data_IF_956592981458
#
_entry.id   IF_956592981458
#
_cell.length_a   1.000
_cell.length_b   1.000
_cell.length_c   1.000
_cell.angle_alpha   90.00
_cell.angle_beta   90.00
_cell.angle_gamma   90.00
#
_symmetry.space_group_name_H-M   'P 1'
#
loop_
_entity.id
_entity.type
_entity.pdbx_description
1 polymer ?
#
# COMPACT_ATOMS: atom_id res chain seq x y z
N UNK A 1 39.70 -59.77 -0.95
CA UNK A 1 39.46 -58.77 -1.38
C UNK A 1 37.76 -58.64 -0.66
N UNK A 2 37.87 -57.47 0.27
CA UNK A 2 36.48 -57.47 0.74
C UNK A 2 35.76 -55.93 0.23
N UNK A 3 34.66 -56.02 -0.04
CA UNK A 3 34.02 -54.55 -0.66
C UNK A 3 34.00 -53.74 0.09
N UNK A 4 34.73 -52.24 -0.53
CA UNK A 4 34.18 -51.27 0.72
C UNK A 4 32.72 -50.69 0.37
N UNK A 5 31.98 -50.83 1.19
CA UNK A 5 30.68 -50.28 0.96
C UNK A 5 30.45 -49.08 1.88
N UNK A 6 30.87 -48.10 0.53
CA UNK A 6 30.84 -46.43 1.29
C UNK A 6 29.54 -46.14 1.80
N UNK A 7 29.35 -46.27 2.65
CA UNK A 7 27.90 -45.92 3.50
C UNK A 7 27.93 -44.16 3.35
N UNK A 8 27.21 -43.68 1.99
CA UNK A 8 27.29 -41.53 1.95
C UNK A 8 26.01 -42.03 3.39
N UNK A 9 26.25 -41.34 4.51
CA UNK A 9 25.77 -40.68 5.55
C UNK A 9 25.63 -39.21 4.71
N UNK A 10 24.06 -38.87 4.02
CA UNK A 10 23.35 -37.66 4.07
C UNK A 10 23.35 -37.49 5.16
N UNK A 11 24.02 -36.19 5.17
CA UNK A 11 23.73 -35.30 6.29
C UNK A 11 22.63 -34.69 6.09
N UNK A 12 21.61 -35.05 7.49
CA UNK A 12 20.65 -34.38 7.47
C UNK A 12 20.71 -32.68 7.91
N UNK A 13 20.95 -32.09 6.75
CA UNK A 13 21.06 -30.71 6.65
C UNK A 13 19.41 -30.76 7.07
N UNK A 14 19.38 -29.70 8.00
CA UNK A 14 17.84 -29.38 8.46
C UNK A 14 17.14 -28.76 7.08
N UNK A 15 16.57 -29.92 6.70
CA UNK A 15 15.56 -29.06 5.55
C UNK A 15 14.51 -28.17 5.63
N UNK A 16 15.05 -26.80 5.81
CA UNK A 16 14.63 -25.57 5.59
C UNK A 16 13.43 -25.87 4.79
N UNK A 17 12.30 -25.52 4.83
CA UNK A 17 10.99 -26.20 4.20
C UNK A 17 10.94 -24.77 3.23
N UNK A 18 10.94 -25.51 2.03
CA UNK A 18 10.71 -24.24 1.04
C UNK A 18 9.55 -23.59 1.05
N UNK A 19 9.21 -22.51 0.63
CA UNK A 19 7.70 -22.12 1.01
C UNK A 19 7.09 -22.42 -0.09
N UNK A 20 5.69 -22.80 0.52
CA UNK A 20 4.68 -23.60 -0.65
C UNK A 20 4.01 -21.96 -1.31
N UNK A 21 4.02 -21.39 -0.02
CA UNK A 21 2.93 -19.91 -0.88
C UNK A 21 3.85 -19.08 -0.54
N UNK A 22 4.20 -18.17 -1.72
CA UNK A 22 5.19 -16.69 -1.62
C UNK A 22 3.97 -15.19 -1.69
N UNK A 23 3.73 -14.76 -0.64
CA UNK A 23 2.89 -13.44 -0.63
C UNK A 23 3.89 -12.19 -1.33
N UNK A 24 4.13 -11.65 -2.41
CA UNK A 24 4.63 -10.14 -2.82
C UNK A 24 3.37 -9.31 -2.28
N UNK A 25 4.05 -8.11 -1.34
CA UNK A 25 3.61 -6.93 -0.94
C UNK A 25 4.07 -5.89 -1.86
N UNK A 26 3.42 -5.08 -2.26
CA UNK A 26 3.58 -4.40 -2.99
C UNK A 26 3.40 -2.68 -3.04
N UNK A 27 4.18 -1.65 -2.67
CA UNK A 27 3.80 -0.47 -2.94
C UNK A 27 4.85 0.40 -3.38
N UNK A 28 4.53 1.78 -3.86
CA UNK A 28 5.04 2.48 -4.78
C UNK A 28 6.72 2.89 -4.10
N UNK A 29 6.56 2.70 -3.33
CA UNK A 29 8.26 3.25 -1.86
C UNK A 29 8.01 4.87 -1.82
N UNK A 30 9.11 4.63 -0.71
CA UNK A 30 9.60 6.09 0.07
C UNK A 30 10.60 6.65 -0.42
N UNK A 31 11.20 7.79 -1.36
CA UNK A 31 12.67 7.67 -1.74
C UNK A 31 13.10 8.32 0.07
N UNK A 32 14.35 7.94 0.52
CA UNK A 32 15.17 8.82 1.31
C UNK A 32 16.16 10.05 1.45
N UNK A 33 16.17 10.48 -0.30
CA UNK A 33 16.92 11.18 -0.39
C UNK A 33 16.46 12.23 -1.52
N UNK A 34 16.53 13.61 -1.74
CA UNK A 34 16.42 14.18 -2.93
C UNK A 34 16.56 13.24 -4.34
N UNK A 35 17.78 12.87 -4.38
CA UNK A 35 18.45 12.26 -5.27
C UNK A 35 16.82 11.09 -5.19
N UNK A 36 16.68 10.00 -4.78
CA UNK A 36 15.76 9.17 -5.18
C UNK A 36 14.55 9.99 -5.26
N UNK A 37 14.48 10.62 -4.64
CA UNK A 37 12.83 11.76 -5.08
C UNK A 37 12.41 12.06 -5.93
N UNK A 38 14.03 12.53 -6.71
CA UNK A 38 13.90 12.76 -8.45
C UNK A 38 13.51 12.07 -8.94
N UNK A 39 14.44 10.41 -8.91
CA UNK A 39 14.32 9.36 -9.86
C UNK A 39 12.79 8.95 -10.01
N UNK A 40 11.91 8.41 -8.72
CA UNK A 40 10.90 8.18 -7.95
C UNK A 40 10.00 9.04 -8.97
N UNK A 41 10.04 10.58 -9.09
CA UNK A 41 9.07 10.95 -9.79
C UNK A 41 9.04 11.25 -10.79
N UNK A 42 10.43 11.02 -11.60
CA UNK A 42 10.06 10.92 -12.87
C UNK A 42 9.99 9.40 -13.69
N UNK A 43 10.39 8.60 -12.67
CA UNK A 43 9.53 7.24 -13.54
C UNK A 43 8.35 7.07 -13.18
N UNK A 44 7.98 7.84 -12.14
CA UNK A 44 6.49 7.67 -12.13
C UNK A 44 5.80 8.34 -13.59
N UNK A 45 6.07 9.90 -13.82
CA UNK A 45 5.76 10.48 -14.75
C UNK A 45 6.01 9.31 -15.84
N UNK A 46 7.14 8.57 -16.55
CA UNK A 46 7.04 8.15 -17.71
C UNK A 46 6.34 7.15 -17.51
N UNK A 47 5.87 6.44 -16.38
CA UNK A 47 5.16 4.84 -16.23
C UNK A 47 4.03 5.13 -16.40
N UNK A 48 3.51 6.44 -15.33
CA UNK A 48 1.95 6.44 -15.66
C UNK A 48 1.48 7.36 -16.25
N UNK A 49 2.08 8.32 -16.61
CA UNK A 49 1.55 9.77 -17.45
C UNK A 49 2.33 9.56 -18.82
N UNK A 50 2.95 8.39 -19.38
CA UNK A 50 4.13 8.25 -20.68
C UNK A 50 4.43 9.09 -21.20
N UNK A 51 4.96 9.55 -20.47
CA UNK A 51 6.06 11.14 -20.50
C UNK A 51 7.35 10.56 -20.73
N UNK A 52 8.02 11.50 -22.04
CA UNK A 52 9.22 11.30 -22.64
C UNK A 52 10.29 11.32 -21.27
N UNK A 53 11.52 10.37 -21.02
CA UNK A 53 12.51 10.58 -19.79
C UNK A 53 12.77 11.87 -19.84
N UNK A 54 12.99 12.54 -21.14
CA UNK A 54 13.99 13.80 -20.97
C UNK A 54 12.20 14.89 -20.12
N UNK A 55 11.91 15.22 -20.74
CA UNK A 55 10.21 15.69 -20.38
C UNK A 55 9.95 15.18 -19.14
N UNK A 56 9.92 14.50 -18.23
CA UNK A 56 9.71 14.15 -17.31
C UNK A 56 10.59 14.33 -16.23
N UNK A 57 11.97 14.15 -16.74
CA UNK A 57 13.36 14.85 -15.51
C UNK A 57 13.09 15.98 -15.50
N UNK A 58 13.22 16.91 -16.61
CA UNK A 58 12.70 18.18 -16.99
C UNK A 58 11.59 19.01 -15.62
N UNK A 59 10.48 18.49 -16.05
CA UNK A 59 9.27 18.63 -15.15
C UNK A 59 9.60 18.15 -13.86
N UNK A 60 10.38 17.47 -13.76
CA UNK A 60 10.65 17.08 -12.05
C UNK A 60 11.64 18.42 -11.40
N UNK A 61 12.74 18.46 -11.91
CA UNK A 61 14.03 19.47 -11.73
C UNK A 61 13.10 20.56 -11.41
N UNK A 62 12.27 21.09 -12.05
CA UNK A 62 11.95 22.41 -11.70
C UNK A 62 10.47 22.19 -11.01
N UNK A 63 10.03 21.05 -10.76
CA UNK A 63 8.85 20.81 -9.53
C UNK A 63 9.48 20.94 -8.21
N UNK A 64 10.80 20.14 -8.00
CA UNK A 64 11.51 20.40 -7.06
C UNK A 64 12.10 21.31 -5.84
N UNK A 65 12.68 22.30 -6.84
CA UNK A 65 13.32 23.79 -7.28
C UNK A 65 12.06 24.44 -6.41
N UNK A 66 10.70 24.27 -6.66
CA UNK A 66 9.26 24.77 -6.08
C UNK A 66 8.81 24.62 -4.82
N UNK A 67 8.59 23.06 -5.17
CA UNK A 67 8.00 22.48 -4.03
C UNK A 67 8.59 22.24 -2.44
N UNK A 68 7.96 23.03 -1.63
CA UNK A 68 8.39 23.21 -0.27
C UNK A 68 7.84 21.89 0.27
N UNK A 69 6.90 21.46 -0.27
CA UNK A 69 6.09 19.72 0.88
C UNK A 69 7.02 18.99 0.37
N UNK A 70 7.83 19.08 -0.54
CA UNK A 70 9.39 17.37 -0.68
C UNK A 70 10.10 17.86 -0.10
N UNK A 71 10.83 19.20 -0.29
CA UNK A 71 11.83 19.47 0.71
C UNK A 71 11.42 19.14 2.25
N UNK A 72 10.36 19.64 2.70
CA UNK A 72 10.19 19.09 4.11
C UNK A 72 10.04 17.90 4.25
N UNK A 73 9.63 17.24 3.54
CA UNK A 73 9.31 15.86 3.45
C UNK A 73 10.84 15.15 3.81
N UNK A 74 11.51 15.23 3.02
CA UNK A 74 13.11 15.06 3.17
C UNK A 74 13.38 15.84 4.56
N UNK A 75 13.26 16.63 4.72
CA UNK A 75 14.13 16.79 5.90
C UNK A 75 13.55 16.28 7.13
N UNK A 76 12.26 16.35 7.48
CA UNK A 76 11.70 15.52 8.63
C UNK A 76 11.45 13.74 8.16
N UNK A 77 12.77 13.46 7.02
CA UNK A 77 12.73 11.81 7.25
C UNK A 77 14.10 11.44 8.34
N UNK A 78 13.23 10.84 9.04
CA UNK A 78 14.06 9.62 9.81
C UNK A 78 13.97 8.28 9.50
N UNK A 79 15.34 7.44 9.88
CA UNK A 79 15.02 6.20 9.70
C UNK A 79 14.18 5.24 10.44
N UNK A 80 13.50 6.08 11.25
CA UNK A 80 12.29 5.33 12.22
C UNK A 80 11.14 5.42 10.99
N UNK A 81 11.43 6.13 9.85
CA UNK A 81 10.04 6.70 9.04
C UNK A 81 10.35 5.73 7.73
N UNK A 82 11.68 4.94 7.63
CA UNK A 82 11.67 3.94 6.35
C UNK A 82 10.84 2.95 6.41
N UNK A 83 10.35 3.59 5.04
CA UNK A 83 9.25 2.03 4.95
C UNK A 83 9.69 1.19 4.72
N UNK A 84 10.94 0.78 4.36
CA UNK A 84 11.31 -1.11 4.35
C UNK A 84 10.92 -1.66 5.75
N UNK A 85 11.73 -0.71 6.97
CA UNK A 85 11.70 -1.45 8.39
C UNK A 85 10.04 -1.38 8.79
N UNK A 86 8.96 -1.07 7.98
CA UNK A 86 7.92 -1.15 8.45
C UNK A 86 7.41 -1.94 8.02
N UNK A 87 7.65 -2.51 6.46
CA UNK A 87 7.28 -3.38 5.28
C UNK A 87 7.98 -4.61 6.00
N UNK A 88 8.85 -4.33 6.53
CA UNK A 88 10.04 -6.05 6.84
C UNK A 88 9.26 -6.32 8.26
N UNK A 89 8.84 -5.18 9.12
CA UNK A 89 7.65 -5.81 10.49
C UNK A 89 6.16 -6.49 9.95
N UNK A 90 5.76 -5.83 8.94
CA UNK A 90 4.45 -6.32 8.37
C UNK A 90 4.55 -7.58 7.79
N UNK A 91 5.75 -7.86 7.03
CA UNK A 91 5.78 -8.94 6.40
C UNK A 91 5.96 -9.95 7.55
N UNK A 92 6.79 -9.73 8.52
CA UNK A 92 7.05 -11.06 9.10
C UNK A 92 6.23 -11.40 10.23
N UNK A 93 5.15 -10.11 10.24
CA UNK A 93 3.99 -10.43 11.32
C UNK A 93 2.99 -11.08 10.56
N UNK A 94 2.89 -10.67 8.95
CA UNK A 94 1.39 -11.54 8.01
C UNK A 94 2.29 -12.88 7.94
N UNK A 95 3.35 -13.46 7.95
CA UNK A 95 4.08 -14.57 7.78
C UNK A 95 4.11 -15.46 8.88
N UNK A 96 3.68 -15.03 10.43
CA UNK A 96 3.54 -15.58 11.38
C UNK A 96 1.99 -16.28 11.58
N UNK A 97 1.70 -14.73 11.44
CA UNK A 97 0.00 -15.07 11.73
C UNK A 97 -0.84 -16.24 10.27
N UNK A 98 0.03 -16.14 9.08
CA UNK A 98 -0.77 -17.15 8.41
C UNK A 98 -0.04 -18.58 8.53
N UNK A 99 1.14 -18.27 9.27
CA UNK A 99 2.05 -19.97 9.46
C UNK A 99 1.31 -20.39 10.42
N UNK A 100 0.73 -19.70 11.54
CA UNK A 100 0.20 -20.51 12.71
C UNK A 100 -1.33 -20.90 12.40
N UNK A 101 -1.94 -19.72 11.75
CA UNK A 101 -3.28 -19.74 11.58
C UNK A 101 -4.06 -20.40 10.31
N UNK A 102 -3.00 -20.56 9.34
CA UNK A 102 -3.97 -20.76 7.84
C UNK A 102 -4.26 -22.37 7.93
N UNK A 103 -5.51 -22.82 6.86
CA UNK A 103 -5.67 -24.47 7.42
C UNK A 103 -4.95 -24.80 5.89
N UNK A 104 -4.41 -23.92 5.20
CA UNK A 104 -3.65 -24.37 3.54
C UNK A 104 -1.97 -23.69 3.28
N UNK A 105 -1.69 -23.78 2.36
CA UNK A 105 -0.57 -22.62 1.86
C UNK A 105 0.81 -22.83 2.31
N UNK A 106 0.50 -23.34 4.25
CA UNK A 106 1.92 -23.11 4.95
C UNK A 106 3.18 -24.42 3.73
N UNK A 107 4.64 -24.10 4.22
CA UNK A 107 4.51 -22.85 4.74
C UNK A 107 4.75 -22.02 4.16
N UNK A 108 4.65 -20.24 4.51
CA UNK A 108 4.42 -19.04 3.97
C UNK A 108 5.62 -18.13 3.72
N UNK A 109 6.01 -17.75 2.74
CA UNK A 109 7.29 -16.33 2.86
C UNK A 109 6.42 -15.16 2.60
N UNK A 110 6.69 -14.14 2.70
CA UNK A 110 6.32 -12.89 2.96
C UNK A 110 7.50 -11.97 2.24
N UNK A 111 7.07 -11.63 1.33
CA UNK A 111 8.45 -10.55 1.14
C UNK A 111 7.69 -9.15 0.62
N UNK A 112 8.20 -8.27 0.14
CA UNK A 112 7.42 -6.77 -0.38
C UNK A 112 8.63 -6.27 -1.06
N UNK A 113 8.19 -5.46 -1.90
CA UNK A 113 8.90 -4.49 -3.21
C UNK A 113 8.24 -3.62 -3.82
N UNK A 114 9.12 -2.46 -4.29
CA UNK A 114 8.71 -1.14 -4.36
C UNK A 114 8.71 -0.72 -6.06
N UNK A 115 7.52 -0.20 -6.24
CA UNK A 115 7.10 0.30 -7.73
C UNK A 115 8.33 1.09 -8.42
N UNK A 116 9.11 2.02 -7.46
CA UNK A 116 10.54 2.81 -7.48
C UNK A 116 11.99 2.79 -6.96
N UNK A 117 12.45 3.56 -7.31
CA UNK A 117 13.73 3.50 -6.59
C UNK A 117 13.64 4.38 -5.39
N UNK A 118 14.20 3.88 -4.22
CA UNK A 118 14.12 4.52 -2.43
C UNK A 118 15.12 4.68 -1.83
N UNK A 119 16.04 3.71 -2.06
CA UNK A 119 17.68 3.92 -1.81
C UNK A 119 18.75 2.85 -2.70
N UNK A 120 19.62 2.34 -2.73
CA UNK A 120 20.80 1.77 -3.67
C UNK A 120 20.20 0.34 -3.49
N UNK A 121 19.79 -0.26 -2.18
CA UNK A 121 19.40 -1.60 -2.21
C UNK A 121 18.37 -1.92 -3.00
N UNK A 122 18.56 -3.06 -4.32
CA UNK A 122 17.11 -3.32 -4.81
C UNK A 122 16.16 -3.99 -4.69
N UNK A 123 15.35 -3.03 -4.21
CA UNK A 123 13.46 -3.60 -4.11
C UNK A 123 13.18 -3.56 -5.09
N UNK A 124 13.38 -3.86 -6.32
CA UNK A 124 12.46 -3.89 -7.39
C UNK A 124 11.44 -5.08 -7.58
N UNK A 125 10.55 -4.98 -7.97
CA UNK A 125 9.13 -5.90 -8.17
C UNK A 125 10.02 -7.26 -9.21
N UNK A 126 10.67 -6.81 -10.05
CA UNK A 126 11.42 -7.72 -11.08
C UNK A 126 12.37 -8.67 -10.74
N UNK A 127 13.39 -7.80 -9.40
CA UNK A 127 14.42 -8.68 -8.54
C UNK A 127 13.53 -9.66 -7.67
N UNK A 128 13.00 -9.09 -7.08
CA UNK A 128 11.60 -10.17 -6.01
C UNK A 128 11.38 -11.31 -6.47
N UNK A 129 10.53 -11.51 -7.72
CA UNK A 129 10.11 -12.20 -8.64
C UNK A 129 10.98 -13.44 -9.52
N UNK A 130 12.55 -12.41 -9.28
CA UNK A 130 13.22 -13.47 -10.04
C UNK A 130 14.15 -13.91 -8.79
N UNK A 131 14.19 -13.83 -7.68
CA UNK A 131 14.72 -14.66 -6.83
C UNK A 131 13.79 -15.87 -6.35
N UNK A 132 12.25 -15.17 -6.35
CA UNK A 132 11.42 -16.49 -6.06
C UNK A 132 11.40 -17.50 -7.20
N UNK A 133 11.46 -17.39 -8.81
CA UNK A 133 11.48 -17.80 -8.94
C UNK A 133 13.05 -18.98 -9.46
N UNK A 134 13.98 -18.45 -9.03
CA UNK A 134 15.14 -19.00 -9.35
C UNK A 134 15.29 -19.64 -7.78
N UNK A 135 15.11 -19.63 -6.70
CA UNK A 135 15.53 -19.96 -5.55
C UNK A 135 14.12 -20.67 -4.54
N UNK A 136 13.60 -20.50 -4.60
CA UNK A 136 12.25 -20.42 -3.73
C UNK A 136 11.20 -21.57 -3.51
N UNK A 137 11.36 -22.05 -4.71
CA UNK A 137 10.78 -23.27 -4.83
C UNK A 137 9.22 -22.89 -4.08
N UNK A 138 8.54 -21.91 -4.97
CA UNK A 138 7.16 -21.19 -4.42
C UNK A 138 6.14 -22.01 -5.52
N UNK A 139 5.10 -22.71 -4.85
CA UNK A 139 4.04 -23.70 -5.43
C UNK A 139 3.09 -22.21 -5.75
N UNK A 140 2.67 -21.25 -5.10
CA UNK A 140 1.66 -20.46 -5.28
C UNK A 140 2.16 -18.55 -4.87
N UNK A 141 1.33 -17.91 -5.86
CA UNK A 141 2.40 -16.48 -5.33
C UNK A 141 0.84 -15.83 -5.35
N UNK A 142 0.46 -15.12 -4.48
CA UNK A 142 -0.17 -14.32 -4.20
C UNK A 142 0.70 -12.93 -4.10
N UNK A 143 0.19 -11.94 -5.16
CA UNK A 143 0.51 -10.74 -4.94
C UNK A 143 -0.62 -9.78 -4.76
N UNK A 144 0.11 -8.67 -3.07
CA UNK A 144 -1.05 -7.64 -2.35
C UNK A 144 -0.67 -6.58 -2.72
N UNK A 145 -1.68 -5.72 -3.98
CA UNK A 145 -0.80 -3.94 -3.70
C UNK A 145 -1.20 -3.40 -2.49
N UNK A 146 -0.49 -2.88 -1.82
CA UNK A 146 -0.97 -1.80 -0.43
C UNK A 146 -1.41 -0.51 -0.89
N UNK A 147 -2.11 -0.39 -2.21
CA UNK A 147 -2.46 0.79 -2.43
C UNK A 147 -4.11 0.18 -2.10
N UNK A 148 -5.00 0.96 -1.63
CA UNK A 148 -6.47 0.51 -1.55
C UNK A 148 -7.04 -0.09 -2.74
N UNK A 149 -7.43 0.88 -4.23
CA UNK A 149 -7.79 1.19 -5.15
C UNK A 149 -7.29 0.78 -6.34
N UNK A 150 -8.51 -0.17 -7.20
CA UNK A 150 -7.57 -0.20 -8.30
C UNK A 150 -8.13 0.81 -9.07
N UNK A 151 -6.68 1.53 -10.29
CA UNK A 151 -6.83 2.05 -11.38
C UNK A 151 -5.71 1.91 -11.96
N UNK A 152 -6.10 2.50 -13.27
CA UNK A 152 -5.01 2.89 -14.26
C UNK A 152 -3.32 3.17 -14.08
N UNK A 153 -3.12 4.10 -12.39
CA UNK A 153 -2.33 4.24 -12.33
C UNK A 153 -1.84 3.93 -10.82
N UNK A 154 -2.64 2.71 -10.21
CA UNK A 154 -2.45 2.12 -8.89
C UNK A 154 -2.54 0.80 -9.19
N UNK A 155 -3.55 0.13 -8.90
CA UNK A 155 -3.27 -1.72 -8.88
C UNK A 155 -3.26 -2.07 -10.44
N UNK A 156 -3.82 -1.53 -11.10
CA UNK A 156 -4.08 -2.28 -12.86
C UNK A 156 -2.97 -2.19 -13.19
N UNK A 157 -1.87 -0.69 -12.58
CA UNK A 157 -0.86 -0.63 -13.35
C UNK A 157 0.57 -1.84 -12.82
N UNK A 158 0.37 -2.00 -11.78
CA UNK A 158 0.87 -3.09 -10.61
C UNK A 158 0.87 -4.46 -11.49
N UNK A 159 -0.86 -4.39 -11.57
CA UNK A 159 -1.16 -5.74 -12.09
C UNK A 159 -0.60 -6.03 -13.72
N UNK A 160 -0.47 -4.91 -14.62
CA UNK A 160 0.24 -5.12 -16.18
C UNK A 160 1.35 -5.36 -15.72
N UNK A 161 2.18 -4.40 -14.82
CA UNK A 161 3.47 -4.52 -14.40
C UNK A 161 4.36 -6.45 -14.37
N UNK A 162 3.28 -6.95 -13.77
CA UNK A 162 3.81 -8.31 -13.01
C UNK A 162 3.30 -9.28 -14.35
N UNK A 163 2.17 -9.07 -15.31
CA UNK A 163 1.87 -10.01 -15.77
C UNK A 163 2.42 -9.83 -16.80
N UNK A 164 2.82 -8.88 -17.46
CA UNK A 164 3.74 -8.24 -18.34
C UNK A 164 5.73 -9.51 -17.82
N UNK A 165 5.84 -9.51 -16.52
CA UNK A 165 6.77 -9.99 -16.02
C UNK A 165 6.71 -11.14 -16.10
N UNK A 166 5.58 -11.87 -15.98
CA UNK A 166 4.89 -13.56 -15.88
C UNK A 166 4.72 -14.04 -17.53
N UNK A 167 4.58 -13.44 -18.17
CA UNK A 167 4.26 -13.94 -19.85
C UNK A 167 6.14 -13.54 -20.21
N UNK A 168 6.67 -13.04 -19.91
CA UNK A 168 8.03 -13.08 -20.23
C UNK A 168 8.97 -14.36 -19.62
N UNK A 169 8.66 -14.26 -18.35
CA UNK A 169 9.33 -15.35 -17.93
C UNK A 169 8.63 -16.90 -17.29
N UNK A 170 7.68 -16.84 -17.94
CA UNK A 170 6.61 -18.37 -17.83
C UNK A 170 6.26 -18.75 -18.73
N UNK A 171 5.22 -19.83 -18.70
CA UNK A 171 4.43 -20.79 -20.24
C UNK A 171 3.37 -20.71 -19.17
N UNK A 172 2.41 -20.99 -19.91
CA UNK A 172 0.55 -21.00 -19.23
C UNK A 172 0.84 -22.71 -20.14
N UNK A 173 0.44 -23.39 -19.04
CA UNK A 173 0.08 -24.61 -19.54
C UNK A 173 -1.27 -24.96 -19.17
N UNK A 174 -2.18 -24.06 -18.60
CA UNK A 174 -3.74 -24.40 -18.33
C UNK A 174 -4.56 -23.25 -18.76
N UNK A 175 -5.27 -22.93 -19.56
CA UNK A 175 -5.84 -21.67 -19.75
C UNK A 175 -7.19 -21.90 -19.53
N UNK A 176 -7.82 -22.80 -19.59
CA UNK A 176 -9.20 -23.38 -18.84
C UNK A 176 -9.51 -23.33 -17.79
N UNK A 177 -8.65 -23.47 -16.38
CA UNK A 177 -8.85 -24.26 -14.81
C UNK A 177 -7.90 -23.65 -14.17
N UNK A 178 -6.48 -23.13 -14.37
CA UNK A 178 -5.60 -22.84 -13.55
C UNK A 178 -4.96 -21.52 -13.73
N UNK A 179 -4.59 -20.70 -13.41
CA UNK A 179 -3.56 -19.98 -13.50
C UNK A 179 -2.08 -20.62 -13.25
N UNK A 180 -1.94 -21.98 -13.64
CA UNK A 180 -0.42 -22.55 -13.38
C UNK A 180 -0.09 -21.87 -14.52
N UNK A 181 2.00 -21.88 -13.86
CA UNK A 181 2.08 -21.57 -14.78
C UNK A 181 3.75 -22.12 -14.80
N UNK A 182 4.41 -22.37 -15.79
CA UNK A 182 6.04 -23.19 -15.49
C UNK A 182 6.96 -21.96 -15.89
N UNK A 183 8.27 -22.08 -15.15
CA UNK A 183 9.23 -20.77 -15.66
C UNK A 183 10.17 -21.65 -16.76
N UNK A 184 10.32 -20.48 -17.25
CA UNK A 184 11.51 -20.53 -18.43
C UNK A 184 12.48 -21.05 -17.77
N UNK A 185 13.21 -21.88 -18.20
CA UNK A 185 14.75 -22.54 -18.01
C UNK A 185 14.99 -22.77 -16.37
N UNK A 186 13.96 -22.86 -15.62
CA UNK A 186 13.95 -23.42 -14.38
C UNK A 186 12.53 -24.49 -13.68
N UNK A 187 13.08 -25.27 -12.78
CA UNK A 187 12.48 -26.94 -12.81
C UNK A 187 11.08 -26.04 -11.74
N UNK A 188 10.71 -24.73 -11.87
CA UNK A 188 9.42 -24.45 -11.15
C UNK A 188 8.09 -23.93 -11.78
N UNK A 189 7.27 -24.39 -10.98
CA UNK A 189 5.88 -23.96 -11.77
C UNK A 189 4.88 -23.96 -10.39
N UNK A 190 3.75 -22.85 -10.64
CA UNK A 190 3.38 -22.30 -9.48
C UNK A 190 1.70 -21.91 -10.01
N UNK A 191 0.82 -21.42 -9.29
CA UNK A 191 -0.12 -20.67 -9.43
C UNK A 191 -0.26 -19.25 -9.11
N UNK A 192 -0.73 -18.06 -9.79
CA UNK A 192 -0.39 -16.59 -9.53
C UNK A 192 -1.94 -16.36 -9.35
N UNK A 193 -1.78 -15.58 -8.27
CA UNK A 193 -3.17 -14.77 -8.43
C UNK A 193 -2.49 -13.15 -7.96
N UNK A 194 -3.45 -12.31 -7.92
CA UNK A 194 -3.29 -11.08 -7.69
C UNK A 194 -4.34 -10.42 -7.05
N UNK A 195 -4.55 -9.32 -5.77
CA UNK A 195 -5.62 -8.87 -5.04
C UNK A 195 -5.26 -7.50 -5.67
N UNK A 196 -6.56 -7.68 -6.56
CA UNK A 196 -7.28 -6.13 -7.09
C UNK A 196 -7.28 -4.90 -6.45
N UNK A 197 -8.04 -4.88 -4.80
CA UNK A 197 -8.36 -4.08 -4.19
C UNK A 197 -8.44 -4.61 -3.06
N UNK A 198 -8.77 -3.54 -1.64
CA UNK A 198 -9.20 -3.58 -0.48
C UNK A 198 -9.64 -2.69 0.23
N UNK A 199 -10.47 -1.32 -0.89
CA UNK A 199 -10.56 -0.40 -0.72
C UNK A 199 -12.19 -0.62 -0.25
N UNK A 200 -13.02 -1.48 -0.24
CA UNK A 200 -14.41 -2.01 0.51
C UNK A 200 -14.12 -2.76 1.74
N UNK A 201 -13.30 -2.88 2.41
CA UNK A 201 -13.05 -4.02 3.11
C UNK A 201 -13.51 -3.36 4.55
N UNK A 202 -14.48 -4.50 5.06
CA UNK A 202 -15.61 -4.22 6.07
C UNK A 202 -14.19 -3.80 7.50
N UNK A 203 -12.82 -4.03 7.60
CA UNK A 203 -12.38 -3.33 8.58
C UNK A 203 -11.92 -2.04 8.34
N UNK A 204 -12.12 -1.80 7.53
CA UNK A 204 -11.55 -0.08 7.48
C UNK A 204 -12.80 1.18 8.05
N UNK A 205 -14.09 0.01 8.09
CA UNK A 205 -14.68 0.86 8.35
C UNK A 205 -15.03 0.31 10.10
N UNK A 206 -15.16 -0.37 10.63
CA UNK A 206 -14.65 -1.02 12.12
C UNK A 206 -13.66 -0.65 12.74
N UNK A 207 -12.54 -0.05 12.36
CA UNK A 207 -11.66 0.36 12.47
C UNK A 207 -11.54 1.97 12.86
N UNK A 208 -12.08 2.91 12.07
CA UNK A 208 -12.37 4.27 11.78
C UNK A 208 -13.81 4.49 13.03
N UNK A 209 -15.07 3.47 13.33
CA UNK A 209 -16.15 3.94 13.89
C UNK A 209 -15.73 3.82 15.40
N UNK A 210 -14.38 2.61 15.46
CA UNK A 210 -14.02 2.22 17.14
C UNK A 210 -13.25 3.31 17.46
N UNK A 211 -12.48 4.09 17.24
CA UNK A 211 -11.66 5.14 17.17
C UNK A 211 -12.38 6.54 17.41
N UNK A 212 -13.44 6.84 15.89
CA UNK A 212 -14.38 7.61 16.58
C UNK A 212 -15.13 7.79 17.50
N UNK A 213 -15.48 6.68 18.42
CA UNK A 213 -15.97 6.31 19.42
C UNK A 213 -15.87 6.72 20.55
N UNK A 214 -14.48 6.81 20.98
CA UNK A 214 -13.83 6.85 21.82
C UNK A 214 -13.18 8.47 22.02
N UNK A 215 -13.74 9.19 21.13
CA UNK A 215 -13.68 10.57 21.43
C UNK A 215 -14.77 11.07 21.25
N UNK A 216 -15.59 10.51 20.39
CA UNK A 216 -17.21 11.08 20.46
C UNK A 216 -18.12 10.94 21.60
N UNK A 217 -17.85 10.01 22.22
CA UNK A 217 -18.16 9.79 23.67
C UNK A 217 -17.25 10.20 24.86
N UNK A 218 -16.60 11.08 24.47
CA UNK A 218 -16.22 12.10 25.65
C UNK A 218 -16.29 13.55 25.00
N UNK A 219 -17.24 13.88 26.30
CA UNK A 219 -17.89 15.18 26.02
C UNK A 219 -16.97 16.50 25.71
N UNK A 220 -15.92 16.37 26.41
CA UNK A 220 -15.01 17.05 26.49
C UNK A 220 -14.12 17.35 24.61
N UNK A 221 -14.17 15.85 24.53
CA UNK A 221 -13.88 15.81 23.04
C UNK A 221 -14.28 16.09 22.39
N UNK A 222 -15.73 15.75 21.93
CA UNK A 222 -16.52 15.41 21.19
C UNK A 222 -16.13 16.73 19.72
N UNK A 223 -15.84 16.64 18.58
CA UNK A 223 -15.57 17.75 17.51
C UNK A 223 -16.86 18.45 16.87
N UNK A 224 -16.92 19.30 17.14
CA UNK A 224 -17.76 20.21 15.70
C UNK A 224 -18.45 19.85 14.59
N UNK A 225 -17.35 19.15 13.94
CA UNK A 225 -16.84 18.47 12.63
C UNK A 225 -15.74 17.31 12.32
N UNK A 226 -16.40 15.92 11.69
CA UNK A 226 -15.34 15.32 11.11
C UNK A 226 -15.09 15.63 9.35
N UNK A 227 -14.02 15.75 9.26
CA UNK A 227 -13.86 15.64 7.73
C UNK A 227 -12.88 14.08 8.18
N UNK A 228 -13.71 13.50 6.96
CA UNK A 228 -13.07 12.49 6.41
C UNK A 228 -12.28 12.52 4.97
N UNK A 229 -11.28 12.39 4.71
CA UNK A 229 -9.73 12.76 3.64
C UNK A 229 -9.24 11.22 3.16
N UNK A 230 -9.18 11.32 1.85
CA UNK A 230 -8.26 10.43 1.16
C UNK A 230 -7.21 10.68 0.28
N UNK A 231 -6.14 10.47 -0.18
CA UNK A 231 -4.99 10.71 -0.70
C UNK A 231 -5.76 11.29 -2.24
N UNK A 232 -5.48 12.16 -3.09
CA UNK A 232 -6.29 11.99 -5.06
C UNK A 232 -5.82 11.16 -5.25
N UNK A 233 -4.27 10.59 -5.10
CA UNK A 233 -3.75 9.27 -6.06
C UNK A 233 -4.81 8.35 -5.86
N UNK A 234 -5.92 8.05 -4.58
CA UNK A 234 -6.73 6.93 -4.63
C UNK A 234 -7.89 7.09 -5.26
N UNK A 235 -8.24 7.88 -6.11
CA UNK A 235 -8.93 8.00 -7.15
C UNK A 235 -8.70 7.09 -8.34
N UNK A 236 -10.35 6.31 -8.71
CA UNK A 236 -10.43 5.29 -9.58
C UNK A 236 -10.62 6.15 -11.17
N UNK A 237 -10.36 5.28 -12.25
CA UNK A 237 -10.64 6.29 -13.62
C UNK A 237 -11.90 6.25 -13.64
N UNK A 238 -12.96 5.46 -12.89
CA UNK A 238 -13.87 6.03 -12.90
C UNK A 238 -14.88 6.54 -11.29
N UNK A 239 -14.08 7.81 -11.54
CA UNK A 239 -14.24 8.79 -11.03
C UNK A 239 -15.60 8.75 -9.76
N UNK A 240 -16.92 8.54 -10.20
CA UNK A 240 -18.35 8.81 -9.99
C UNK A 240 -18.56 7.75 -9.22
N UNK A 241 -17.93 7.07 -9.45
CA UNK A 241 -18.67 5.52 -8.11
C UNK A 241 -17.54 5.33 -7.14
N UNK A 242 -16.25 5.83 -7.48
CA UNK A 242 -15.58 5.81 -6.42
C UNK A 242 -16.02 6.70 -5.66
N UNK A 243 -16.25 8.23 -6.21
CA UNK A 243 -16.46 9.01 -4.73
C UNK A 243 -18.05 9.18 -4.04
N UNK A 244 -18.57 8.03 -4.99
CA UNK A 244 -19.87 7.42 -4.24
C UNK A 244 -19.77 6.55 -3.39
N UNK A 245 -18.82 5.49 -3.75
CA UNK A 245 -18.20 4.63 -2.86
C UNK A 245 -17.82 5.00 -1.77
N UNK A 246 -16.97 5.81 -1.79
CA UNK A 246 -15.96 6.70 -0.23
C UNK A 246 -16.59 7.10 0.21
N UNK A 247 -18.17 8.37 -0.21
CA UNK A 247 -19.22 8.81 0.77
C UNK A 247 -19.82 7.62 1.48
N UNK A 248 -20.39 6.52 0.75
CA UNK A 248 -20.35 5.19 1.38
C UNK A 248 -20.08 4.94 3.04
N UNK A 249 -18.28 4.66 2.72
CA UNK A 249 -17.95 4.29 3.31
C UNK A 249 -17.37 4.98 4.95
N UNK A 250 -17.72 6.48 4.46
CA UNK A 250 -17.44 7.40 4.99
C UNK A 250 -18.89 7.19 6.11
N UNK A 251 -20.27 7.65 5.41
CA UNK A 251 -21.64 7.45 6.23
C UNK A 251 -21.61 6.12 7.32
N UNK A 252 -21.21 4.46 6.21
CA UNK A 252 -21.19 3.22 7.31
C UNK A 252 -20.39 3.94 8.59
N UNK A 253 -19.38 4.08 8.10
CA UNK A 253 -17.84 4.88 9.74
C UNK A 253 -19.13 5.73 10.85
N UNK A 254 -20.18 6.58 10.11
CA UNK A 254 -20.68 7.39 10.61
C UNK A 254 -22.13 7.06 11.92
N UNK A 255 -22.76 5.75 10.62
CA UNK A 255 -23.72 5.40 11.22
C UNK A 255 -23.63 4.73 12.31
N UNK A 256 -22.35 3.91 12.54
CA UNK A 256 -21.65 3.61 13.65
C UNK A 256 -21.38 4.17 14.89
N UNK A 257 -21.35 5.04 14.79
CA UNK A 257 -20.96 6.39 15.90
C UNK A 257 -22.54 6.76 16.58
N UNK A 258 -22.44 6.70 17.81
CA UNK A 258 -24.36 6.52 18.29
C UNK A 258 -24.33 8.61 18.15
N UNK A 259 -23.53 9.04 18.55
CA UNK A 259 -23.86 10.56 18.33
C UNK A 259 -23.20 11.64 17.44
N UNK A 260 -23.05 11.11 16.17
CA UNK A 260 -21.93 11.65 15.11
C UNK A 260 -22.18 12.96 15.13
N UNK A 261 -20.88 13.99 14.85
CA UNK A 261 -21.06 15.32 14.53
C UNK A 261 -20.89 15.10 13.26
N UNK A 262 -21.15 16.43 12.45
CA UNK A 262 -21.82 16.90 11.00
C UNK A 262 -20.12 16.39 10.39
N UNK A 263 -20.47 15.59 9.35
CA UNK A 263 -19.47 15.28 8.56
C UNK A 263 -19.02 15.76 7.25
N UNK A 264 -17.92 15.93 6.51
CA UNK A 264 -17.41 15.52 4.84
C UNK A 264 -16.21 14.55 4.56
N UNK A 265 -16.31 14.29 3.25
CA UNK A 265 -15.51 13.83 2.54
C UNK A 265 -14.96 14.59 1.96
N UNK A 266 -13.50 14.43 1.79
CA UNK A 266 -12.76 15.58 0.59
C UNK A 266 -11.40 14.82 0.41
N UNK A 267 -10.51 15.82 -0.43
CA UNK A 267 -9.58 15.10 -0.90
C UNK A 267 -7.85 15.69 -0.32
N UNK A 268 -7.01 15.27 -0.28
CA UNK A 268 -5.87 16.04 -0.04
C UNK A 268 -4.49 15.65 -0.94
N UNK A 269 -3.95 16.81 -1.56
CA UNK A 269 -3.00 16.46 -2.46
C UNK A 269 -1.41 15.95 -1.76
N UNK A 270 -1.19 14.70 -1.90
CA UNK A 270 0.01 13.83 -1.37
C UNK A 270 1.01 14.47 -1.74
N UNK A 271 2.75 14.25 -1.28
CA UNK A 271 4.10 14.39 -1.15
C UNK A 271 4.20 14.52 -2.57
N UNK A 272 3.71 13.28 -3.21
CA UNK A 272 4.14 12.80 -4.49
C UNK A 272 2.78 13.41 -5.98
N UNK A 273 2.17 14.68 -5.08
CA UNK A 273 1.34 14.90 -6.12
C UNK A 273 2.33 16.23 -7.01
N UNK A 274 2.92 15.31 -8.51
CA UNK A 274 3.37 16.46 -9.42
C UNK A 274 1.69 16.62 -10.02
N UNK A 275 1.62 18.05 -10.34
CA UNK A 275 0.31 18.72 -10.82
C UNK A 275 0.00 17.76 -12.34
N UNK A 276 -0.81 16.65 -11.37
CA UNK A 276 -1.46 15.59 -12.52
C UNK A 276 -2.49 17.08 -13.70
N UNK A 277 -2.30 16.43 -15.01
CA UNK A 277 -3.47 17.00 -15.68
C UNK A 277 -4.44 17.03 -14.99
N UNK A 278 -4.93 15.46 -14.47
CA UNK A 278 -6.34 15.09 -13.35
C UNK A 278 -6.47 16.48 -12.18
N UNK A 279 -6.65 17.48 -12.75
CA UNK A 279 -7.30 18.56 -11.25
C UNK A 279 -8.34 17.82 -10.98
N UNK A 280 -8.42 17.58 -9.39
CA UNK A 280 -9.64 17.45 -9.32
C UNK A 280 -10.14 18.42 -8.43
N UNK A 281 -11.41 18.40 -9.24
CA UNK A 281 -12.71 19.62 -9.27
C UNK A 281 -13.23 19.54 -7.77
N UNK A 282 -13.07 18.48 -7.17
CA UNK A 282 -13.66 18.52 -5.61
C UNK A 282 -12.79 19.09 -4.89
N UNK A 283 -13.66 19.71 -3.79
CA UNK A 283 -12.89 20.65 -2.76
C UNK A 283 -11.21 19.85 -1.81
N UNK A 284 -10.77 20.41 -1.50
CA UNK A 284 -9.83 19.96 -1.01
C UNK A 284 -9.52 20.25 0.37
N UNK A 285 -9.05 19.06 0.97
CA UNK A 285 -9.15 19.50 2.33
C UNK A 285 -8.96 20.84 2.88
N UNK A 286 -7.85 21.40 2.75
CA UNK A 286 -7.09 22.99 3.45
C UNK A 286 -8.18 23.77 2.95
N UNK A 287 -9.21 23.73 1.72
CA UNK A 287 -10.19 25.00 1.45
C UNK A 287 -11.31 24.11 2.42
N UNK A 288 -12.08 22.99 2.49
CA UNK A 288 -13.04 22.31 3.22
C UNK A 288 -12.62 22.99 5.05
N UNK A 289 -11.76 22.95 5.25
CA UNK A 289 -11.10 23.24 6.96
C UNK A 289 -11.71 25.26 6.91
N UNK A 290 -10.83 25.52 6.42
CA UNK A 290 -11.63 27.08 6.17
C UNK A 290 -12.74 27.53 5.77
N UNK A 291 -13.34 26.69 5.18
CA UNK A 291 -14.61 27.31 5.17
C UNK A 291 -15.49 27.17 6.59
N UNK A 292 -15.19 25.95 6.88
CA UNK A 292 -15.65 25.49 8.20
C UNK A 292 -15.35 26.27 9.29
N UNK A 293 -14.20 26.36 9.47
CA UNK A 293 -13.82 27.48 10.03
C UNK A 293 -14.39 28.77 10.30
N UNK A 294 -14.64 29.20 9.08
CA UNK A 294 -15.38 30.52 8.83
C UNK A 294 -16.65 30.60 9.43
N UNK A 295 -17.34 29.31 9.35
CA UNK A 295 -19.23 28.88 9.81
C UNK A 295 -18.73 28.90 11.54
N UNK A 296 -17.65 28.95 11.83
CA UNK A 296 -17.11 28.91 13.55
C UNK A 296 -17.05 27.97 13.86
N UNK A 297 -16.60 26.41 13.32
CA UNK A 297 -16.08 25.20 13.89
C UNK A 297 -14.81 25.70 14.48
N UNK A 298 -14.63 24.84 15.79
CA UNK A 298 -13.94 25.51 16.45
C UNK A 298 -13.09 24.01 16.89
N UNK A 299 -14.01 22.71 16.73
CA UNK A 299 -12.97 21.57 16.78
C UNK A 299 -13.45 20.94 15.83
N UNK A 300 -11.92 20.72 14.84
CA UNK A 300 -12.45 19.82 13.37
C UNK A 300 -11.58 18.52 13.39
N UNK A 301 -11.67 17.36 13.66
CA UNK A 301 -11.34 16.24 13.43
C UNK A 301 -11.18 15.30 12.20
N UNK A 302 -9.90 15.65 11.48
CA UNK A 302 -9.44 14.97 10.14
C UNK A 302 -9.66 13.18 10.36
N UNK A 303 -9.62 12.29 9.36
CA UNK A 303 -9.78 11.32 9.32
C UNK A 303 -9.16 10.73 7.95
N UNK A 304 -8.42 10.33 7.77
CA UNK A 304 -7.78 9.65 6.90
C UNK A 304 -7.89 8.56 6.18
N UNK A 305 -8.95 8.08 5.72
CA UNK A 305 -9.62 6.87 5.58
C UNK A 305 -8.88 5.41 5.56
N UNK A 306 -7.87 6.18 4.38
CA UNK A 306 -6.62 4.96 4.07
C UNK A 306 -5.66 5.12 4.02
N UNK A 307 -5.06 5.79 4.84
CA UNK A 307 -3.44 6.18 5.55
C UNK A 307 -2.99 5.21 6.78
N UNK A 308 -3.23 4.24 6.58
CA UNK A 308 -3.11 3.27 7.40
C UNK A 308 -0.97 3.00 7.75
N UNK A 309 -0.41 2.99 6.15
CA UNK A 309 1.14 2.84 6.52
C UNK A 309 1.53 4.07 6.69
N UNK A 310 2.76 4.36 7.27
CA UNK A 310 3.61 5.67 7.91
C UNK A 310 4.33 5.67 6.15
N UNK A 311 3.85 7.23 5.49
CA UNK A 311 4.62 7.66 4.40
C UNK A 311 4.40 9.16 4.83
N UNK A 312 5.00 9.86 4.15
CA UNK A 312 5.55 11.18 4.27
C UNK A 312 3.86 12.05 4.38
N UNK A 313 2.69 10.96 3.54
CA UNK A 313 1.49 12.15 3.83
C UNK A 313 1.31 11.57 5.32
N UNK A 314 1.32 10.55 5.82
CA UNK A 314 0.88 10.59 6.60
C UNK A 314 1.77 11.29 8.11
N UNK A 315 3.07 11.37 7.92
CA UNK A 315 4.23 11.99 8.75
C UNK A 315 4.72 13.44 8.77
N UNK A 316 4.29 14.20 7.73
CA UNK A 316 4.45 15.42 6.92
C UNK A 316 3.26 16.13 5.97
N UNK A 317 2.73 15.71 5.74
CA UNK A 317 1.75 16.46 4.52
C UNK A 317 0.47 16.28 5.53
N UNK A 318 -0.38 15.60 6.33
CA UNK A 318 -1.35 15.67 6.91
C UNK A 318 -1.33 16.11 7.94
N UNK A 319 0.01 16.22 9.01
CA UNK A 319 0.11 16.81 10.08
C UNK A 319 0.17 18.53 9.77
N UNK A 320 1.04 18.45 8.98
CA UNK A 320 1.05 20.04 8.20
C UNK A 320 -0.71 20.76 7.61
N UNK A 321 -1.17 19.72 6.98
CA UNK A 321 -3.00 20.41 6.62
C UNK A 321 -3.58 20.57 8.04
N UNK A 322 -3.04 19.73 9.34
CA UNK A 322 -3.76 19.61 10.34
C UNK A 322 -3.44 20.69 11.59
N UNK A 323 -2.22 21.41 11.13
CA UNK A 323 -1.51 22.63 12.16
C UNK A 323 -2.05 23.77 12.33
N UNK A 324 -3.18 24.01 11.46
CA UNK A 324 -4.22 25.07 11.56
C UNK A 324 -5.24 24.71 12.56
N UNK A 325 -4.92 26.28 13.52
CA UNK A 325 -5.87 26.02 14.95
C UNK A 325 -7.25 25.40 15.10
N UNK A 326 -7.66 24.52 15.86
CA UNK A 326 -8.50 23.57 16.15
C UNK A 326 -8.76 22.97 15.47
N UNK A 327 -7.90 22.39 14.67
CA UNK A 327 -7.79 21.12 13.91
C UNK A 327 -6.82 19.84 14.80
N UNK A 328 -7.54 18.53 14.48
CA UNK A 328 -6.96 17.43 14.85
C UNK A 328 -6.76 16.22 14.17
N UNK A 329 -6.03 15.85 13.62
CA UNK A 329 -5.76 14.64 13.07
C UNK A 329 -5.77 13.49 13.68
N UNK A 330 -6.86 12.44 13.42
CA UNK A 330 -6.71 10.88 13.57
C UNK A 330 -5.72 10.31 12.76
N UNK A 331 -4.93 10.17 13.32
CA UNK A 331 -3.60 9.11 13.15
C UNK A 331 -4.37 7.84 13.00
N UNK A 332 -3.60 6.81 12.48
CA UNK A 332 -3.70 5.04 12.26
C UNK A 332 -3.04 5.23 13.77
N UNK A 333 -3.26 4.30 15.08
CA UNK A 333 -2.52 3.10 15.65
C UNK A 333 -2.68 2.12 15.41
N UNK A 334 -1.61 1.62 15.93
CA UNK A 334 -1.36 -0.15 16.16
C UNK A 334 -1.22 -0.72 14.56
N UNK A 335 -1.20 0.27 13.75
CA UNK A 335 -1.48 -0.33 12.31
C UNK A 335 -0.99 -1.29 11.55
N UNK A 336 0.32 -1.68 12.29
CA UNK A 336 0.99 -3.19 11.93
C UNK A 336 0.15 -4.14 12.37
N UNK A 337 -0.22 -4.08 13.78
CA UNK A 337 -0.80 -5.17 13.91
C UNK A 337 -1.96 -5.61 13.59
N UNK A 338 -3.11 -4.19 13.07
CA UNK A 338 -3.99 -4.12 12.59
C UNK A 338 -4.13 -4.51 11.29
N UNK A 339 -2.86 -3.98 10.27
CA UNK A 339 -3.04 -4.40 8.58
C UNK A 339 -2.40 -6.38 8.90
N UNK A 340 -1.29 -6.26 9.58
CA UNK A 340 -1.40 -8.13 9.70
C UNK A 340 -2.19 -9.01 9.83
N UNK A 341 -2.80 -9.00 10.74
CA UNK A 341 -4.08 -9.28 10.57
C UNK A 341 -5.22 -9.55 9.47
N UNK A 342 -5.87 -8.34 9.34
CA UNK A 342 -6.76 -8.06 8.01
C UNK A 342 -6.05 -8.34 6.76
N UNK A 343 -4.89 -8.28 6.42
CA UNK A 343 -3.58 -8.63 5.21
C UNK A 343 -4.06 -10.03 5.57
N UNK A 344 -3.93 -10.83 6.27
CA UNK A 344 -3.81 -12.25 6.76
C UNK A 344 -5.08 -12.41 6.17
N UNK A 345 -6.44 -12.35 6.62
CA UNK A 345 -7.26 -12.78 6.43
C UNK A 345 -7.90 -12.64 4.95
N UNK A 346 -7.35 -11.73 4.14
CA UNK A 346 -7.80 -11.70 2.45
C UNK A 346 -6.50 -12.46 1.92
N UNK A 347 -5.47 -12.81 2.43
CA UNK A 347 -4.89 -13.73 1.87
C UNK A 347 -5.34 -14.97 2.24
N UNK A 348 -5.63 -15.22 3.21
CA UNK A 348 -6.34 -16.47 3.12
C UNK A 348 -7.59 -16.90 2.00
N UNK A 349 -8.39 -15.30 2.01
CA UNK A 349 -9.64 -15.52 1.24
C UNK A 349 -9.30 -16.20 0.08
N UNK A 350 -7.73 -15.37 -0.51
CA UNK A 350 -7.51 -15.69 -1.80
C UNK A 350 -7.29 -16.98 -2.26
N UNK A 351 -7.10 -17.23 -0.73
CA UNK A 351 -6.62 -18.69 -1.58
C UNK A 351 -7.47 -20.05 -1.20
N UNK A 352 -8.55 -19.31 -0.74
CA UNK A 352 -9.46 -20.58 -1.26
C UNK A 352 -10.44 -20.51 -2.55
N UNK A 353 -10.13 -18.88 -2.88
CA UNK A 353 -10.77 -18.56 -4.53
C UNK A 353 -9.97 -19.36 -5.47
#
# INVERSE_FOLDING_TARGET
>A
MKPLLLRFTRSLASKISLPKTTVLLIHNGQPRTLYYAREFLSKQLIEHEKLPSLLAEMTVDKYLKMSKNIVKCMEEYTEDLEISNYLDTLSKNIENKLTQNAPFGKPYKINYSFTFPVSDKDYSIKNSLMNMISKDGTQRLIVLPLHPTCSSNTNEYLKNKIDKFMMEHTELIDEENTNFKVVKNYPVSFDYSFINEWFNESFIVNYWSKRLKEICNNPEEVPDMIIFTTSCNNTSDDKNNFIKNYKNICGDIIKNVDYPSPWRSTFYYPWDFLVSLKIIKESNLTTVIKEHQKKGKNSIVIVPIFDFIPTFNTTTILPQLASQSNVRLLEATNSVEFLSTNFSDIIERELVN
#
